data_IF_470604009018
#
_entry.id   IF_470604009018
#
_cell.length_a   1.000
_cell.length_b   1.000
_cell.length_c   1.000
_cell.angle_alpha   90.00
_cell.angle_beta   90.00
_cell.angle_gamma   90.00
#
_symmetry.space_group_name_H-M   'P 1'
#
loop_
_entity.id
_entity.type
_entity.pdbx_description
1 polymer ?
#
# COMPACT_ATOMS: atom_id res chain seq x y z
N UNK A 1 19.83 11.10 -9.50
CA UNK A 1 20.22 10.21 -10.08
C UNK A 1 21.22 8.93 -10.05
N UNK A 2 21.05 8.07 -9.03
CA UNK A 2 22.02 7.28 -8.42
C UNK A 2 21.82 6.55 -9.82
N UNK A 3 23.76 5.95 -9.68
CA UNK A 3 24.12 4.57 -10.73
C UNK A 3 23.17 3.51 -10.48
N UNK A 4 22.52 3.26 -11.04
CA UNK A 4 22.06 1.44 -11.29
C UNK A 4 23.26 0.76 -10.35
N UNK A 5 24.07 1.05 -11.27
CA UNK A 5 25.65 -0.46 -10.88
C UNK A 5 25.85 0.32 -9.59
N UNK A 6 25.74 1.37 -8.60
CA UNK A 6 26.39 1.55 -7.52
C UNK A 6 25.52 1.03 -6.63
N UNK A 7 23.77 1.46 -6.39
CA UNK A 7 22.70 0.54 -6.21
C UNK A 7 23.00 -0.78 -5.97
N UNK A 8 23.12 -1.81 -6.93
CA UNK A 8 23.58 -3.06 -6.85
C UNK A 8 24.91 -3.73 -5.88
N UNK A 9 25.63 -2.73 -5.94
CA UNK A 9 27.15 -3.08 -5.24
C UNK A 9 26.77 -2.06 -3.53
N UNK A 10 25.63 -2.16 -3.32
CA UNK A 10 25.27 -1.28 -1.89
C UNK A 10 25.84 0.53 -1.65
N UNK A 11 26.02 0.94 -2.81
CA UNK A 11 26.11 2.26 -2.10
C UNK A 11 25.01 3.71 -1.95
N UNK A 12 24.00 3.28 -2.44
CA UNK A 12 23.14 3.90 -2.42
C UNK A 12 22.20 3.94 -1.20
N UNK A 13 22.30 5.30 -0.68
CA UNK A 13 21.68 5.13 0.90
C UNK A 13 20.17 5.29 0.16
N UNK A 14 18.88 4.39 0.68
CA UNK A 14 17.75 4.14 0.09
C UNK A 14 17.20 5.36 0.54
N UNK A 15 16.33 5.78 -0.36
CA UNK A 15 15.65 7.67 -0.13
C UNK A 15 13.92 6.21 0.28
N UNK A 16 13.93 5.55 0.67
CA UNK A 16 13.14 4.83 2.06
C UNK A 16 13.07 5.39 3.12
N UNK A 17 14.15 5.64 3.52
CA UNK A 17 14.34 5.74 5.33
C UNK A 17 13.62 6.94 6.02
N UNK A 18 12.74 7.37 4.83
CA UNK A 18 12.02 8.66 5.35
C UNK A 18 10.65 7.98 4.79
N UNK A 19 10.19 6.98 4.59
CA UNK A 19 8.63 6.03 3.94
C UNK A 19 7.90 5.40 5.42
N UNK A 20 7.10 6.24 5.71
CA UNK A 20 6.04 5.12 6.37
C UNK A 20 4.72 4.06 5.76
N UNK A 21 5.00 2.76 5.77
CA UNK A 21 3.73 1.61 5.36
C UNK A 21 3.57 1.08 6.30
N UNK A 22 2.10 1.89 6.08
CA UNK A 22 0.59 1.06 7.04
C UNK A 22 -0.03 0.60 6.41
N UNK A 23 0.30 -0.87 7.26
CA UNK A 23 -0.68 -2.15 6.71
C UNK A 23 -1.82 -1.93 7.69
N UNK A 24 -3.12 -2.25 6.96
CA UNK A 24 -4.03 -1.91 8.05
C UNK A 24 -5.04 -3.17 8.12
N UNK A 25 -5.26 -4.05 9.00
CA UNK A 25 -5.57 -5.49 9.40
C UNK A 25 -4.74 -6.36 9.36
N UNK A 26 -4.85 -6.89 10.44
CA UNK A 26 -3.38 -8.06 10.35
C UNK A 26 -4.26 -9.42 9.91
N UNK A 27 -3.15 -9.62 8.85
CA UNK A 27 -3.25 -10.84 8.26
C UNK A 27 -2.12 -11.13 7.79
N UNK A 28 -2.22 -12.53 7.02
CA UNK A 28 -0.70 -13.48 6.76
C UNK A 28 0.20 -12.51 5.70
N UNK A 29 -0.91 -11.94 4.93
CA UNK A 29 -0.15 -10.47 3.88
C UNK A 29 0.80 -9.67 4.47
N UNK A 30 -0.47 -8.73 5.85
CA UNK A 30 0.59 -7.77 6.19
C UNK A 30 1.67 -7.63 7.32
N UNK A 31 1.48 -9.17 7.90
CA UNK A 31 2.80 -9.63 7.81
C UNK A 31 3.89 -9.77 7.21
N UNK A 32 3.86 -10.24 5.93
CA UNK A 32 4.86 -10.26 5.02
C UNK A 32 5.44 -8.84 4.70
N UNK A 33 4.27 -8.03 4.23
CA UNK A 33 4.26 -6.83 3.90
C UNK A 33 4.98 -5.75 4.34
N UNK A 34 5.17 -5.74 6.12
CA UNK A 34 5.46 -5.20 6.89
C UNK A 34 7.13 -5.40 6.67
N UNK A 35 7.52 -6.70 7.07
CA UNK A 35 8.64 -7.38 7.06
C UNK A 35 9.72 -6.96 5.92
N UNK A 36 8.82 -7.57 4.67
CA UNK A 36 9.95 -6.81 3.31
C UNK A 36 9.87 -5.31 3.06
N UNK A 37 9.23 -4.34 3.84
CA UNK A 37 8.85 -3.08 3.77
C UNK A 37 10.04 -2.72 4.85
N UNK A 38 10.47 -3.17 5.90
CA UNK A 38 11.27 -2.69 6.56
C UNK A 38 12.54 -3.63 5.73
N UNK A 39 12.46 -4.37 5.31
CA UNK A 39 13.89 -4.70 4.19
C UNK A 39 14.15 -3.65 2.80
N UNK A 40 13.32 -2.97 2.57
CA UNK A 40 13.23 -1.97 1.94
C UNK A 40 13.69 -0.24 2.52
N UNK A 41 13.60 -0.31 3.55
CA UNK A 41 13.79 0.54 4.55
C UNK A 41 13.02 1.57 4.92
N UNK A 42 11.28 1.04 5.20
CA UNK A 42 10.02 2.08 5.18
C UNK A 42 10.20 1.75 7.32
N UNK A 43 9.94 2.87 7.58
CA UNK A 43 9.03 2.49 9.14
C UNK A 43 7.65 2.05 9.14
N UNK A 44 7.63 1.06 9.36
CA UNK A 44 6.24 0.32 9.26
C UNK A 44 5.13 0.30 10.55
N UNK A 45 3.96 0.28 10.51
CA UNK A 45 2.98 0.35 11.31
C UNK A 45 1.58 -0.75 11.04
N UNK A 46 1.25 -1.38 11.71
CA UNK A 46 0.67 -2.51 11.53
C UNK A 46 -0.69 -1.68 12.37
N UNK A 47 -2.29 -1.55 11.76
CA UNK A 47 -3.26 -1.25 12.42
C UNK A 47 -3.90 -2.13 12.48
N UNK A 48 -4.73 -2.67 13.76
CA UNK A 48 -5.98 -3.04 13.63
C UNK A 48 -6.51 -3.00 15.00
N UNK A 49 -8.05 -3.31 14.57
CA UNK A 49 -9.16 -3.07 15.76
C UNK A 49 -8.84 -3.67 16.87
N UNK A 50 -8.59 -5.11 16.65
CA UNK A 50 -7.84 -5.81 17.90
C UNK A 50 -6.79 -5.79 18.48
N UNK A 51 -5.81 -5.48 17.80
CA UNK A 51 -4.28 -4.95 17.94
C UNK A 51 -4.12 -3.67 19.10
N UNK A 52 -2.90 -3.22 19.04
CA UNK A 52 -2.06 -2.66 19.39
C UNK A 52 -2.56 -1.06 19.15
N UNK A 53 -2.19 -0.82 18.03
CA UNK A 53 -2.56 0.30 17.14
C UNK A 53 -3.82 0.05 16.39
N UNK A 54 -5.12 0.63 16.81
CA UNK A 54 -6.69 0.37 16.86
C UNK A 54 -7.20 1.30 15.82
N UNK A 55 -6.46 2.55 15.77
CA UNK A 55 -7.05 3.45 14.63
C UNK A 55 -5.75 4.16 13.73
N UNK A 56 -5.91 4.66 12.61
CA UNK A 56 -5.28 5.33 11.76
C UNK A 56 -4.83 6.58 12.35
N UNK A 57 -3.32 6.20 12.60
CA UNK A 57 -2.49 7.21 13.45
C UNK A 57 -2.05 8.89 12.48
N UNK A 58 -2.00 9.48 12.62
CA UNK A 58 -1.47 11.11 11.79
C UNK A 58 -0.14 10.70 10.86
N UNK A 59 -1.16 10.60 9.52
CA UNK A 59 -0.66 10.35 8.20
C UNK A 59 0.19 11.65 7.56
N UNK A 60 1.30 11.66 7.14
CA UNK A 60 1.64 12.95 5.93
C UNK A 60 2.27 12.29 4.77
N UNK A 61 2.31 13.11 3.85
CA UNK A 61 2.91 12.73 2.35
C UNK A 61 4.01 11.85 2.34
N UNK A 62 4.35 11.66 3.08
CA UNK A 62 5.36 9.79 3.05
C UNK A 62 4.87 8.45 3.57
N UNK A 63 3.83 8.69 3.66
CA UNK A 63 3.06 7.03 4.23
C UNK A 63 2.32 6.84 2.93
N UNK A 64 2.41 5.95 2.89
CA UNK A 64 1.67 4.66 2.12
C UNK A 64 0.71 3.87 2.91
N UNK A 65 -0.74 3.65 2.59
CA UNK A 65 -1.60 2.57 3.37
C UNK A 65 -2.05 1.60 2.39
N UNK A 66 -1.81 0.13 2.82
CA UNK A 66 -2.62 -0.78 2.32
C UNK A 66 -3.79 -1.47 2.95
N UNK A 67 -4.60 -1.42 2.67
CA UNK A 67 -5.96 -2.31 3.69
C UNK A 67 -5.59 -3.82 3.22
N UNK A 68 -5.25 -5.11 4.50
CA UNK A 68 -5.05 -6.35 3.61
C UNK A 68 -6.09 -7.08 3.71
N UNK A 69 -6.97 -6.98 4.05
CA UNK A 69 -8.43 -7.47 4.16
C UNK A 69 -9.80 -6.53 3.95
N UNK A 70 -10.93 -7.13 2.83
CA UNK A 70 -11.40 -6.33 2.62
C UNK A 70 -12.96 -6.94 2.66
N UNK A 71 -13.20 -7.71 3.81
CA UNK A 71 -13.83 -8.21 4.20
C UNK A 71 -14.66 -7.77 5.85
N UNK A 72 -13.59 -6.87 6.24
CA UNK A 72 -13.86 -6.56 7.84
C UNK A 72 -14.89 -5.63 7.95
N UNK A 73 -15.64 -5.47 8.77
CA UNK A 73 -16.74 -4.64 8.69
C UNK A 73 -15.92 -3.23 9.15
N UNK A 74 -15.26 -2.76 9.66
CA UNK A 74 -14.09 -1.82 10.19
C UNK A 74 -13.96 -0.51 9.24
N UNK A 75 -13.80 -1.61 7.74
CA UNK A 75 -12.58 -0.98 6.38
C UNK A 75 -13.40 -0.02 6.07
N UNK A 76 -14.20 0.64 6.54
CA UNK A 76 -15.25 1.66 5.51
C UNK A 76 -14.40 2.88 6.55
N UNK A 77 -14.92 2.64 7.94
CA UNK A 77 -14.38 3.93 8.96
C UNK A 77 -12.75 4.01 8.79
N UNK A 78 -11.72 2.88 8.53
CA UNK A 78 -10.12 3.06 8.53
C UNK A 78 -10.10 3.51 7.35
N UNK A 79 -10.68 3.08 6.22
CA UNK A 79 -10.14 4.38 5.05
C UNK A 79 -10.91 5.35 5.35
N UNK A 80 -11.62 5.85 5.34
CA UNK A 80 -12.34 7.16 5.81
C UNK A 80 -11.51 8.08 6.60
N UNK A 81 -10.81 7.32 7.16
CA UNK A 81 -9.94 8.21 8.20
C UNK A 81 -8.70 8.22 7.43
N UNK A 82 -8.08 7.35 6.89
CA UNK A 82 -6.80 7.44 6.22
C UNK A 82 -7.39 8.79 5.02
N UNK A 83 -8.15 8.74 3.80
CA UNK A 83 -8.46 9.88 2.93
C UNK A 83 -8.66 11.18 3.02
N UNK A 84 -9.07 11.24 4.99
CA UNK A 84 -9.03 12.48 5.54
C UNK A 84 -7.38 13.47 5.79
N UNK A 85 -6.47 12.42 5.30
CA UNK A 85 -5.22 12.98 5.76
C UNK A 85 -4.49 12.85 4.58
N UNK A 86 -3.29 13.78 3.75
CA UNK A 86 -2.61 13.36 3.00
C UNK A 86 -1.77 12.44 2.83
N UNK A 87 -2.07 11.18 3.29
CA UNK A 87 -1.36 10.05 2.81
C UNK A 87 -1.18 10.09 1.42
N UNK A 88 0.40 9.63 0.64
CA UNK A 88 0.77 9.89 -0.40
C UNK A 88 0.01 8.99 -1.34
N UNK A 89 -0.75 7.06 -0.58
CA UNK A 89 -1.18 6.52 -1.24
C UNK A 89 -2.05 5.76 -0.69
N UNK A 90 -3.08 5.17 -0.97
CA UNK A 90 -3.78 4.48 -0.20
C UNK A 90 -4.42 3.36 -1.30
N UNK A 91 -4.69 2.10 -0.79
CA UNK A 91 -4.84 1.17 -1.55
C UNK A 91 -5.85 -0.04 -0.65
N UNK A 92 -6.21 -0.90 -1.52
CA UNK A 92 -7.85 -1.86 -0.83
C UNK A 92 -6.95 -3.00 -1.44
N UNK A 93 -6.74 -4.32 -0.79
CA UNK A 93 -6.50 -6.14 -1.90
C UNK A 93 -7.86 -6.34 -2.27
N UNK A 94 -7.47 -6.50 -3.37
CA UNK A 94 -9.05 -7.43 -4.01
C UNK A 94 -8.87 -7.81 -5.41
N UNK A 95 -9.41 -8.45 -5.26
CA UNK A 95 -9.48 -9.07 -6.88
C UNK A 95 -10.04 -8.46 -7.97
N UNK A 96 -9.81 -7.93 -8.92
CA UNK A 96 -9.89 -6.84 -9.69
C UNK A 96 -11.34 -7.15 -10.30
N UNK A 97 -11.87 -8.53 -10.46
CA UNK A 97 -13.11 -8.89 -10.90
C UNK A 97 -14.17 -8.46 -10.40
N UNK A 98 -14.21 -8.60 -9.23
CA UNK A 98 -15.15 -7.92 -8.40
C UNK A 98 -14.96 -6.59 -8.01
N UNK A 99 -16.63 -5.78 -7.62
CA UNK A 99 -16.66 -4.59 -6.91
C UNK A 99 -16.02 -4.80 -5.88
N UNK A 100 -15.45 -2.90 -5.66
CA UNK A 100 -14.69 -2.55 -4.37
C UNK A 100 -15.77 -2.51 -3.22
N UNK A 101 -16.02 -3.30 -2.07
CA UNK A 101 -16.56 -3.27 -1.12
C UNK A 101 -16.14 -2.06 -0.31
N UNK A 102 -15.53 -1.30 -0.51
CA UNK A 102 -14.66 -0.25 0.04
C UNK A 102 -15.30 0.92 -0.58
N UNK A 103 -16.06 0.80 -2.12
CA UNK A 103 -16.87 1.81 -2.65
C UNK A 103 -18.19 2.45 -2.10
N UNK A 104 -19.13 1.25 -1.88
CA UNK A 104 -20.34 1.35 -0.74
C UNK A 104 -20.31 1.37 -0.01
N UNK A 105 -18.89 0.80 0.93
CA UNK A 105 -18.78 1.50 2.44
C UNK A 105 -18.62 2.66 2.65
N UNK A 106 -17.70 2.87 1.55
CA UNK A 106 -17.20 4.81 1.34
C UNK A 106 -17.66 5.35 1.01
N UNK A 107 -19.38 5.30 0.48
CA UNK A 107 -20.55 6.13 0.16
C UNK A 107 -20.90 6.08 1.13
N UNK A 108 -21.59 5.12 1.54
CA UNK A 108 -22.40 5.05 3.07
C UNK A 108 -22.30 6.25 4.17
N UNK A 109 -20.61 6.45 4.42
CA UNK A 109 -20.13 6.99 5.09
C UNK A 109 -20.02 8.63 4.75
N UNK A 110 -20.44 8.75 3.57
CA UNK A 110 -20.76 10.12 2.65
C UNK A 110 -19.20 10.63 2.10
N UNK A 111 -18.14 9.94 1.94
CA UNK A 111 -17.10 10.10 1.44
C UNK A 111 -17.44 10.52 -0.33
N UNK A 112 -17.23 11.40 -0.91
CA UNK A 112 -17.63 11.66 -2.35
C UNK A 112 -17.13 10.83 -3.16
N UNK A 113 -17.48 10.83 -4.58
CA UNK A 113 -16.54 9.73 -5.02
C UNK A 113 -15.16 9.93 -5.79
N UNK A 114 -14.55 11.61 -5.62
CA UNK A 114 -13.31 11.95 -6.08
C UNK A 114 -12.43 11.51 -4.74
N UNK A 115 -13.00 11.25 -3.59
CA UNK A 115 -12.42 10.86 -2.38
C UNK A 115 -11.99 9.73 -2.47
N UNK A 116 -13.59 8.42 -3.05
CA UNK A 116 -13.29 7.31 -2.84
C UNK A 116 -12.22 6.55 -4.32
N UNK A 117 -12.16 7.83 -5.60
CA UNK A 117 -11.69 7.54 -6.50
C UNK A 117 -9.94 7.35 -6.60
N UNK A 118 -9.58 7.93 -4.93
CA UNK A 118 -7.74 7.74 -4.28
C UNK A 118 -7.66 6.53 -3.94
N UNK A 119 -8.75 5.84 -3.59
CA UNK A 119 -8.39 3.99 -3.39
C UNK A 119 -8.09 3.14 -4.61
N UNK A 120 -6.54 2.91 -4.54
CA UNK A 120 -6.38 2.29 -5.98
C UNK A 120 -6.63 0.58 -5.36
N UNK A 121 -7.00 -0.31 -6.35
CA UNK A 121 -7.71 -1.57 -6.29
C UNK A 121 -7.61 -2.10 -7.78
N UNK A 122 -7.06 -3.40 -8.16
CA UNK A 122 -6.09 -4.30 -7.52
C UNK A 122 -4.84 -3.42 -6.95
N UNK A 123 -4.60 -3.51 -5.91
CA UNK A 123 -3.09 -3.28 -5.93
C UNK A 123 -1.99 -3.79 -6.06
N UNK A 124 -1.07 -3.74 -6.24
CA UNK A 124 0.69 -4.33 -6.59
C UNK A 124 0.27 -4.40 -8.41
N UNK A 125 1.60 -4.90 -8.38
CA UNK A 125 1.86 -5.39 -10.43
C UNK A 125 0.92 -6.52 -10.44
N UNK A 126 0.69 -7.10 -11.59
CA UNK A 126 -0.05 -8.33 -11.92
C UNK A 126 1.51 -9.25 -12.47
N UNK A 127 1.45 -10.09 -10.87
CA UNK A 127 2.67 -11.24 -11.43
C UNK A 127 2.37 -12.75 -11.40
N UNK A 128 0.85 -13.06 -11.00
CA UNK A 128 0.11 -13.84 -11.18
C UNK A 128 0.08 -14.04 -9.57
N UNK A 129 0.51 -13.66 -8.50
CA UNK A 129 0.45 -14.15 -6.79
C UNK A 129 -0.54 -15.23 -6.34
N UNK A 130 -0.06 -15.67 -5.69
CA UNK A 130 -1.15 -16.98 -5.22
C UNK A 130 -1.09 -16.52 -3.35
N UNK A 131 -0.25 -16.49 -3.37
CA UNK A 131 0.36 -16.71 -1.50
C UNK A 131 0.74 -15.88 -0.96
N UNK A 132 0.67 -14.99 0.40
CA UNK A 132 0.91 -13.93 1.22
C UNK A 132 1.66 -13.34 0.68
N UNK A 133 2.85 -14.22 1.22
CA UNK A 133 4.88 -13.40 0.28
C UNK A 133 4.89 -13.08 -1.32
N UNK A 134 3.95 -13.77 -2.19
CA UNK A 134 3.82 -13.33 -3.33
C UNK A 134 2.99 -11.85 -3.50
N UNK A 135 1.80 -12.25 -2.70
CA UNK A 135 0.91 -10.94 -2.54
C UNK A 135 1.76 -9.30 -2.50
N UNK A 136 2.01 -9.74 -1.19
CA UNK A 136 3.12 -8.74 -0.43
C UNK A 136 4.41 -8.03 -1.66
N UNK A 137 5.23 -8.99 -2.65
CA UNK A 137 5.59 -8.40 -2.94
C UNK A 137 5.25 -7.53 -4.54
N UNK A 138 4.44 -8.03 -4.74
CA UNK A 138 3.06 -7.60 -5.20
C UNK A 138 2.57 -6.61 -5.29
N UNK A 139 2.58 -6.07 -4.13
CA UNK A 139 1.93 -5.09 -3.36
C UNK A 139 3.28 -3.88 -3.72
N UNK A 140 4.30 -4.14 -3.10
CA UNK A 140 5.33 -3.43 -2.84
C UNK A 140 5.79 -3.42 -4.17
N UNK A 141 6.29 -4.17 -5.04
CA UNK A 141 6.45 -3.99 -6.58
C UNK A 141 5.88 -3.00 -7.63
N UNK A 142 4.13 -2.77 -6.81
CA UNK A 142 3.60 -1.49 -7.10
C UNK A 142 3.49 -0.33 -6.67
N UNK A 143 3.86 -0.47 -5.45
CA UNK A 143 4.07 0.99 -4.48
C UNK A 143 5.09 1.54 -5.25
N UNK A 144 5.91 0.71 -5.42
CA UNK A 144 7.72 1.04 -6.22
C UNK A 144 7.54 2.38 -7.22
N UNK A 145 6.82 1.14 -8.38
CA UNK A 145 6.78 1.21 -9.86
C UNK A 145 5.44 2.98 -9.64
N UNK A 146 4.75 2.87 -8.95
CA UNK A 146 4.08 3.97 -8.81
C UNK A 146 5.03 5.29 -8.29
N UNK A 147 5.56 4.94 -7.31
CA UNK A 147 6.29 6.25 -6.70
C UNK A 147 7.18 6.88 -7.60
N UNK A 148 7.71 5.67 -8.57
CA UNK A 148 9.08 6.27 -10.05
C UNK A 148 8.26 6.40 -10.84
N UNK A 149 6.94 6.71 -11.05
CA UNK A 149 6.51 6.67 -12.54
C UNK A 149 6.48 5.94 -13.17
N UNK A 150 6.65 3.85 -12.74
CA UNK A 150 6.89 3.40 -14.16
C UNK A 150 5.71 2.75 -14.06
N UNK A 151 5.23 1.89 -15.24
CA UNK A 151 4.12 0.81 -15.11
C UNK A 151 4.28 -0.36 -14.74
N UNK A 152 5.53 -0.59 -14.07
CA UNK A 152 5.84 -1.95 -13.58
C UNK A 152 6.13 -2.60 -15.13
N UNK A 153 7.08 -4.08 -15.03
CA UNK A 153 6.99 -4.76 -16.40
C UNK A 153 8.65 -5.14 -16.86
N UNK A 154 8.92 -5.63 -17.96
CA UNK A 154 9.86 -6.10 -18.43
C UNK A 154 10.25 -5.05 -19.60
N UNK A 155 9.15 -3.74 -20.40
CA UNK A 155 9.65 -2.97 -20.73
C UNK A 155 10.88 -1.59 -20.16
N UNK A 156 12.25 -1.83 -20.79
CA UNK A 156 12.51 -0.59 -20.13
C UNK A 156 12.65 0.76 -21.32
N UNK A 157 11.88 1.93 -20.85
CA UNK A 157 12.05 2.85 -21.48
C UNK A 157 13.80 3.45 -22.16
N UNK A 158 14.30 3.04 -23.43
CA UNK A 158 15.23 3.45 -23.95
C UNK A 158 15.50 5.14 -23.92
N UNK A 159 15.82 5.73 -22.67
CA UNK A 159 16.20 7.27 -22.94
C UNK A 159 17.93 7.63 -22.93
#
# INVERSE_FOLDING_TARGET
MTDPCAVAHGGAASSAADRVLVAVFDSPVAAYLLRYAEDLGYETVLVDPAGETTAIPALDERADVVVTDHHRPELGELLRAALAQPARWIGVLGNPRHPGPHVEALRALGVPDEGIARVHRPVGLNIGSRTPPEIAIATLAGLLANRNGRPGGFDFPVH
#
